data_IF_270700775581
#
_entry.id   IF_270700775581
#
_cell.length_a   1.000
_cell.length_b   1.000
_cell.length_c   1.000
_cell.angle_alpha   90.00
_cell.angle_beta   90.00
_cell.angle_gamma   90.00
#
_symmetry.space_group_name_H-M   'P 1'
#
loop_
_entity.id
_entity.type
_entity.pdbx_description
1 polymer ?
#
# COMPACT_ATOMS: atom_id res chain seq x y z
N UNK A 1 36.85 14.86 15.33
CA UNK A 1 35.53 14.51 14.81
C UNK A 1 35.00 15.90 15.07
N UNK A 2 34.35 16.77 14.03
CA UNK A 2 33.76 18.02 14.19
C UNK A 2 32.78 17.90 14.48
N UNK A 3 31.68 18.18 16.08
CA UNK A 3 30.27 18.68 16.43
C UNK A 3 29.95 19.77 15.35
N UNK A 4 29.74 19.59 13.95
CA UNK A 4 29.55 20.81 13.71
C UNK A 4 27.32 21.19 14.38
N UNK A 5 27.92 22.18 15.43
CA UNK A 5 26.35 22.46 15.83
C UNK A 5 25.72 22.36 14.01
N UNK A 6 24.53 21.91 13.83
CA UNK A 6 23.51 21.62 13.15
C UNK A 6 21.99 22.95 13.67
N UNK A 7 22.32 24.03 13.29
CA UNK A 7 21.61 24.98 13.43
C UNK A 7 20.19 24.33 13.13
N UNK A 8 19.62 24.09 14.06
CA UNK A 8 18.02 23.10 13.96
C UNK A 8 16.93 24.56 13.61
N UNK A 9 16.92 24.89 12.35
CA UNK A 9 15.36 26.38 12.23
C UNK A 9 14.14 25.36 12.26
N UNK A 10 13.84 25.01 13.33
CA UNK A 10 12.33 24.77 13.98
C UNK A 10 11.53 25.04 12.75
N UNK A 11 11.46 25.26 12.04
CA UNK A 11 10.05 25.75 11.01
C UNK A 11 10.71 25.08 9.77
N UNK A 12 11.74 24.41 9.29
CA UNK A 12 12.40 23.61 8.32
C UNK A 12 12.12 22.63 8.22
N UNK A 13 11.83 22.23 9.80
CA UNK A 13 12.06 20.50 10.03
C UNK A 13 10.34 20.67 9.99
N UNK A 14 9.63 21.24 10.08
CA UNK A 14 8.09 21.79 10.55
C UNK A 14 7.50 20.97 9.14
N UNK A 15 7.67 21.31 8.35
CA UNK A 15 7.07 21.76 6.58
C UNK A 15 7.26 19.78 6.00
N UNK A 16 8.41 19.17 6.11
CA UNK A 16 8.05 17.89 5.99
C UNK A 16 7.24 17.24 6.68
N UNK A 17 7.36 17.04 7.98
CA UNK A 17 6.82 16.15 8.98
C UNK A 17 5.40 16.50 8.59
N UNK A 18 4.69 18.20 8.69
CA UNK A 18 3.59 18.32 8.05
C UNK A 18 2.61 17.56 6.91
N UNK A 19 3.62 18.00 5.82
CA UNK A 19 3.88 16.95 4.28
C UNK A 19 3.55 15.72 4.50
N UNK A 20 4.57 14.63 5.32
CA UNK A 20 3.96 13.51 6.26
C UNK A 20 2.67 13.27 6.62
N UNK A 21 2.56 13.81 7.75
CA UNK A 21 1.50 13.77 8.37
C UNK A 21 -0.12 13.69 7.26
N UNK A 22 0.36 15.00 6.64
CA UNK A 22 -0.93 15.00 5.68
C UNK A 22 -0.83 13.71 3.93
N UNK A 23 -0.44 13.60 3.85
CA UNK A 23 -0.09 12.31 3.52
C UNK A 23 -0.70 11.03 3.84
N UNK A 24 -0.43 10.86 4.84
CA UNK A 24 -0.84 9.42 5.64
C UNK A 24 -2.23 9.79 6.00
N UNK A 25 -2.62 10.82 6.37
CA UNK A 25 -4.17 11.43 6.78
C UNK A 25 -4.57 10.76 5.36
N UNK A 26 -4.50 11.42 4.40
CA UNK A 26 -5.06 11.36 3.37
C UNK A 26 -5.15 9.70 2.25
N UNK A 27 -3.96 9.34 2.54
CA UNK A 27 -4.04 7.55 2.77
C UNK A 27 -3.89 7.18 3.28
N UNK A 28 -4.36 7.02 4.30
CA UNK A 28 -4.55 6.37 5.91
C UNK A 28 -6.19 5.93 5.83
N UNK A 29 -6.81 7.23 5.80
CA UNK A 29 -8.12 7.50 6.38
C UNK A 29 -8.76 8.15 5.06
N UNK A 30 -8.73 8.64 4.09
CA UNK A 30 -9.62 9.36 3.08
C UNK A 30 -10.25 10.52 3.39
N UNK A 31 -9.43 11.23 4.58
CA UNK A 31 -10.01 12.46 4.92
C UNK A 31 -9.43 13.83 4.17
N UNK A 32 -9.02 13.73 3.43
CA UNK A 32 -8.68 14.72 2.22
C UNK A 32 -8.72 14.35 0.85
N UNK A 33 -9.29 15.17 -0.09
CA UNK A 33 -9.24 14.92 -1.33
C UNK A 33 -7.98 15.63 -1.66
N UNK A 34 -7.59 14.40 -2.67
CA UNK A 34 -6.07 14.90 -3.30
C UNK A 34 -6.96 15.81 -4.56
N UNK A 35 -6.28 16.65 -4.36
CA UNK A 35 -6.57 17.82 -5.47
C UNK A 35 -5.75 17.12 -7.11
N UNK A 36 -6.40 17.59 -8.50
CA UNK A 36 -6.13 17.13 -9.85
C UNK A 36 -4.60 18.07 -9.87
N UNK A 37 -4.76 19.31 -9.85
CA UNK A 37 -3.14 19.97 -9.47
C UNK A 37 -2.28 19.52 -8.77
N UNK A 38 -2.33 18.75 -8.02
CA UNK A 38 -1.28 17.62 -6.72
C UNK A 38 -0.23 17.65 -7.52
N UNK A 39 -0.40 17.35 -8.96
CA UNK A 39 0.46 16.22 -10.02
C UNK A 39 1.34 17.73 -10.60
N UNK A 40 1.16 18.46 -10.56
CA UNK A 40 1.69 19.92 -11.21
C UNK A 40 2.98 20.30 -9.73
N UNK A 41 2.20 20.09 -8.88
CA UNK A 41 2.90 20.60 -7.38
C UNK A 41 4.09 19.55 -7.77
N UNK A 42 3.68 18.00 -7.70
CA UNK A 42 4.97 17.07 -7.11
C UNK A 42 6.03 17.05 -8.52
N UNK A 43 5.40 17.50 -9.53
CA UNK A 43 6.36 17.76 -11.26
C UNK A 43 7.15 18.67 -10.60
N UNK A 44 6.82 19.88 -10.22
CA UNK A 44 7.41 20.95 -9.62
C UNK A 44 8.43 21.11 -8.07
N UNK A 45 8.28 19.68 -7.66
CA UNK A 45 8.78 19.31 -6.38
C UNK A 45 10.23 18.46 -6.96
N UNK A 46 9.63 17.57 -7.83
CA UNK A 46 10.91 16.74 -8.59
C UNK A 46 11.70 17.85 -9.29
N UNK A 47 11.43 18.55 -10.31
CA UNK A 47 12.85 19.68 -10.75
C UNK A 47 13.16 20.43 -9.58
N UNK A 48 12.49 20.90 -8.59
CA UNK A 48 13.11 22.10 -8.17
C UNK A 48 13.89 21.75 -6.77
N UNK A 49 13.67 19.88 -5.94
CA UNK A 49 14.23 19.65 -5.33
C UNK A 49 15.07 18.40 -5.64
N UNK A 50 15.01 17.90 -6.74
CA UNK A 50 15.65 17.10 -7.39
C UNK A 50 17.20 16.94 -7.04
N UNK A 51 18.23 16.01 -6.15
CA UNK A 51 19.22 16.19 -5.86
C UNK A 51 19.98 14.80 -6.45
N UNK A 52 20.71 14.53 -7.61
CA UNK A 52 21.87 13.49 -8.09
C UNK A 52 22.66 13.44 -7.17
N UNK A 53 22.83 11.83 -7.19
CA UNK A 53 23.75 11.18 -6.39
C UNK A 53 23.16 10.49 -4.65
N UNK A 54 21.86 10.90 -4.57
CA UNK A 54 21.55 10.29 -3.32
C UNK A 54 20.60 8.72 -4.07
N UNK A 55 20.69 8.03 -2.79
CA UNK A 55 20.64 6.36 -3.17
C UNK A 55 19.74 5.83 -3.90
N UNK A 56 18.73 6.86 -4.11
CA UNK A 56 17.18 6.42 -4.74
C UNK A 56 17.09 7.71 -5.75
N UNK A 57 18.08 8.50 -6.13
CA UNK A 57 18.30 9.33 -7.33
C UNK A 57 17.57 8.93 -8.52
N UNK A 58 18.15 7.91 -9.18
CA UNK A 58 17.89 7.22 -10.00
C UNK A 58 16.96 6.24 -10.24
N UNK A 59 16.20 5.43 -9.51
CA UNK A 59 15.43 4.62 -9.63
C UNK A 59 14.38 5.32 -9.75
N UNK A 60 14.19 6.44 -8.78
CA UNK A 60 12.90 7.33 -8.63
C UNK A 60 13.03 8.24 -10.32
N UNK A 61 13.95 8.84 -10.49
CA UNK A 61 13.83 9.54 -11.74
C UNK A 61 13.28 8.37 -13.07
N UNK A 62 13.99 6.99 -12.77
CA UNK A 62 13.21 6.51 -13.96
C UNK A 62 11.97 6.38 -14.22
N UNK A 63 11.56 5.62 -13.04
CA UNK A 63 9.94 6.17 -12.32
C UNK A 63 9.28 7.34 -12.97
N UNK A 64 9.37 8.43 -12.44
CA UNK A 64 8.72 9.70 -12.68
C UNK A 64 8.89 9.66 -14.36
N UNK A 65 10.08 9.47 -15.09
CA UNK A 65 10.00 9.07 -17.03
C UNK A 65 8.98 8.17 -17.21
N UNK A 66 9.25 6.99 -16.90
CA UNK A 66 8.00 5.89 -17.01
C UNK A 66 6.85 6.54 -16.71
N UNK A 67 5.92 7.14 -15.51
CA UNK A 67 5.29 7.90 -15.65
C UNK A 67 4.74 8.84 -16.64
N UNK A 68 5.43 9.71 -17.09
CA UNK A 68 5.52 10.85 -17.95
C UNK A 68 4.85 10.00 -19.87
N UNK A 69 6.18 9.03 -20.13
CA UNK A 69 5.69 8.39 -21.15
C UNK A 69 4.47 7.73 -21.07
N UNK A 70 3.96 7.02 -19.83
CA UNK A 70 2.88 6.33 -19.94
C UNK A 70 1.92 7.35 -20.26
N UNK A 71 1.85 8.66 -19.37
CA UNK A 71 0.95 9.39 -19.69
C UNK A 71 0.33 10.13 -21.65
N UNK A 72 1.86 9.71 -21.95
CA UNK A 72 1.86 10.15 -23.32
C UNK A 72 1.25 8.97 -24.58
N UNK A 73 1.75 8.06 -23.70
CA UNK A 73 1.46 6.76 -24.40
C UNK A 73 -0.53 6.57 -24.46
N UNK A 74 -1.20 6.82 -23.04
CA UNK A 74 -2.68 6.91 -23.09
C UNK A 74 -2.90 7.95 -23.86
N UNK A 75 -2.62 8.96 -24.01
CA UNK A 75 -3.19 10.21 -24.72
C UNK A 75 -3.24 9.84 -26.12
N UNK A 76 -1.88 9.38 -26.72
CA UNK A 76 -2.13 8.84 -28.38
C UNK A 76 -2.70 7.34 -28.42
N UNK A 77 -2.95 6.39 -28.02
CA UNK A 77 -3.20 5.25 -28.08
C UNK A 77 -4.86 5.01 -27.71
N UNK A 78 -5.02 5.66 -26.75
CA UNK A 78 -6.57 5.57 -25.93
C UNK A 78 -7.21 6.71 -26.15
N UNK A 79 -6.65 8.23 -26.71
CA UNK A 79 -6.92 9.28 -26.68
C UNK A 79 -7.82 10.29 -25.45
N UNK A 80 -7.15 10.03 -24.19
CA UNK A 80 -7.24 10.16 -23.09
C UNK A 80 -7.01 11.76 -23.08
N UNK A 81 -7.34 12.54 -22.62
CA UNK A 81 -7.26 14.14 -22.23
C UNK A 81 -6.04 14.04 -20.92
N UNK A 82 -5.16 15.16 -21.01
CA UNK A 82 -3.95 15.16 -20.21
C UNK A 82 -4.69 14.93 -18.65
N UNK A 83 -6.02 15.92 -18.44
CA UNK A 83 -6.42 16.53 -17.60
C UNK A 83 -7.31 15.39 -16.99
N UNK A 84 -7.78 14.02 -17.32
CA UNK A 84 -8.65 12.67 -16.84
C UNK A 84 -7.34 12.02 -15.98
N UNK A 85 -6.24 11.71 -16.85
CA UNK A 85 -5.24 10.62 -16.50
C UNK A 85 -4.06 11.26 -15.54
N UNK A 86 -3.78 13.02 -15.53
CA UNK A 86 -2.85 13.14 -14.31
C UNK A 86 -3.17 13.09 -13.04
N UNK A 87 -4.51 13.14 -12.63
CA UNK A 87 -4.81 13.08 -11.45
C UNK A 87 -4.54 11.53 -10.73
N UNK A 88 -4.87 10.77 -11.36
CA UNK A 88 -4.32 9.24 -11.34
C UNK A 88 -2.77 8.87 -10.76
N UNK A 89 -2.20 9.41 -11.26
CA UNK A 89 -0.70 9.46 -10.96
C UNK A 89 -0.25 10.21 -9.88
N UNK A 90 -0.83 10.87 -8.99
CA UNK A 90 -0.68 11.53 -8.21
C UNK A 90 -0.06 10.64 -6.72
N UNK A 91 -0.97 9.68 -6.78
CA UNK A 91 -0.35 8.63 -5.53
C UNK A 91 0.89 7.74 -5.99
N UNK A 92 1.52 7.49 -7.08
CA UNK A 92 2.78 7.09 -7.25
C UNK A 92 3.77 8.09 -7.27
N UNK A 93 3.67 9.80 -7.45
CA UNK A 93 4.88 10.97 -7.64
C UNK A 93 4.92 11.13 -6.54
N UNK A 94 3.91 10.76 -5.19
CA UNK A 94 4.07 10.73 -3.98
C UNK A 94 5.58 10.57 -3.79
N UNK A 95 6.60 9.84 -4.21
CA UNK A 95 7.72 8.95 -3.99
C UNK A 95 8.60 10.18 -4.16
N UNK A 96 8.80 11.12 -5.12
CA UNK A 96 9.67 12.95 -5.43
C UNK A 96 9.75 13.59 -3.72
N UNK A 97 8.42 13.04 -3.14
CA UNK A 97 9.01 13.77 -1.94
C UNK A 97 10.10 13.03 -1.05
N UNK A 98 10.56 11.94 -1.28
CA UNK A 98 12.32 11.79 -0.74
C UNK A 98 13.34 12.67 -1.39
N UNK A 99 13.30 13.92 -2.47
CA UNK A 99 14.65 14.53 -2.40
C UNK A 99 13.99 15.84 -1.41
N UNK A 100 12.68 16.15 -0.73
CA UNK A 100 12.54 17.06 0.28
C UNK A 100 12.90 16.68 1.48
N UNK A 101 12.82 15.55 1.68
CA UNK A 101 13.10 14.63 2.96
C UNK A 101 14.77 15.15 3.10
N UNK A 102 15.48 14.59 1.44
CA UNK A 102 16.82 14.64 1.44
C UNK A 102 17.40 15.90 1.46
N UNK A 103 16.82 16.97 0.69
CA UNK A 103 16.91 18.28 0.79
C UNK A 103 16.90 18.86 2.62
N UNK A 104 16.13 18.36 3.00
CA UNK A 104 15.89 18.98 4.87
C UNK A 104 16.33 18.87 5.83
N UNK A 105 17.26 17.41 5.31
CA UNK A 105 18.30 16.56 6.01
C UNK A 105 17.47 16.00 7.17
N UNK A 106 16.13 15.93 6.97
CA UNK A 106 15.41 15.21 8.09
C UNK A 106 15.63 13.97 8.24
N UNK A 107 15.95 13.78 9.99
CA UNK A 107 16.54 12.82 10.49
C UNK A 107 15.68 11.55 10.11
N UNK A 108 15.80 9.85 10.05
CA UNK A 108 15.32 8.48 9.98
C UNK A 108 14.66 8.86 11.54
N UNK A 109 14.89 8.85 12.88
CA UNK A 109 14.31 8.97 13.80
C UNK A 109 13.35 10.02 14.02
N UNK A 110 13.14 10.86 13.20
CA UNK A 110 11.96 11.74 13.75
C UNK A 110 10.92 10.97 12.30
N UNK A 111 10.92 10.51 11.50
CA UNK A 111 10.41 9.62 10.67
C UNK A 111 10.21 8.29 10.94
N UNK A 112 10.71 7.73 11.75
CA UNK A 112 9.73 6.58 12.38
C UNK A 112 8.97 6.89 13.86
N UNK A 113 9.43 8.17 14.27
CA UNK A 113 8.18 8.42 15.34
C UNK A 113 7.15 9.18 15.04
N UNK A 114 7.24 9.52 13.61
CA UNK A 114 6.06 10.14 12.75
C UNK A 114 4.64 8.96 12.47
N UNK A 115 6.13 7.57 11.78
CA UNK A 115 4.81 6.52 11.24
C UNK A 115 4.44 5.88 11.97
N UNK A 116 5.55 5.72 13.51
CA UNK A 116 4.81 5.14 14.53
C UNK A 116 3.83 5.28 14.89
N UNK A 117 3.55 6.60 15.25
CA UNK A 117 2.56 7.30 15.39
C UNK A 117 1.31 7.45 14.56
N UNK A 118 1.50 7.68 13.51
CA UNK A 118 0.35 7.53 12.21
C UNK A 118 -0.44 5.76 12.64
N UNK A 119 0.96 4.83 12.52
CA UNK A 119 0.58 3.43 13.02
C UNK A 119 -0.67 2.97 14.06
N UNK A 120 -0.36 3.77 15.47
CA UNK A 120 -1.01 3.43 16.27
C UNK A 120 -2.56 3.99 16.28
N UNK A 121 -2.57 5.25 15.48
CA UNK A 121 -3.85 6.11 15.29
C UNK A 121 -4.59 5.13 14.46
N UNK A 122 -4.13 4.64 13.53
CA UNK A 122 -4.72 3.83 12.45
C UNK A 122 -5.25 2.51 12.94
N UNK A 123 -4.38 2.11 14.04
CA UNK A 123 -4.91 0.72 14.58
C UNK A 123 -6.33 0.93 15.65
N UNK A 124 -6.38 2.02 16.43
CA UNK A 124 -7.66 2.63 17.11
C UNK A 124 -8.55 3.27 16.10
N UNK A 125 -8.34 4.22 15.16
CA UNK A 125 -9.22 4.05 14.70
C UNK A 125 -10.20 2.73 13.21
N UNK A 126 -9.10 2.09 13.39
CA UNK A 126 -9.63 0.47 12.53
C UNK A 126 -10.68 -0.16 13.78
N UNK A 127 -9.82 0.25 14.99
CA UNK A 127 -10.83 -0.92 15.74
C UNK A 127 -12.38 -0.08 16.16
N UNK A 128 -12.22 1.02 16.28
CA UNK A 128 -13.23 1.91 16.68
C UNK A 128 -13.57 1.66 15.82
N UNK A 129 -13.60 1.51 13.93
CA UNK A 129 -14.46 1.15 13.08
C UNK A 129 -15.55 0.01 12.93
N UNK A 130 -14.57 -0.81 13.50
CA UNK A 130 -15.32 -2.59 13.39
C UNK A 130 -16.42 -2.51 14.32
N UNK A 131 -15.60 -1.84 15.85
CA UNK A 131 -16.75 -1.50 16.88
C UNK A 131 -18.27 -1.04 16.33
N UNK A 132 -18.21 -0.01 15.39
CA UNK A 132 -19.50 0.63 15.38
C UNK A 132 -20.00 0.33 13.65
N UNK A 133 -19.58 -0.88 13.54
CA UNK A 133 -20.06 -1.82 12.09
C UNK A 133 -21.74 -1.57 12.60
N UNK A 134 -22.33 -1.53 11.55
CA UNK A 134 -22.10 -1.50 10.43
C UNK A 134 -21.89 0.50 9.91
N UNK A 135 -21.97 1.09 11.06
CA UNK A 135 -21.86 2.50 10.50
C UNK A 135 -20.46 2.89 9.81
N UNK A 136 -20.62 3.53 8.80
CA UNK A 136 -19.11 4.14 8.19
C UNK A 136 -18.90 5.48 9.16
N UNK A 137 -17.55 5.45 9.98
CA UNK A 137 -17.28 7.04 10.27
C UNK A 137 -15.94 7.32 9.52
N UNK A 138 -14.87 6.10 9.13
CA UNK A 138 -13.60 6.86 8.81
C UNK A 138 -13.64 6.82 7.11
N UNK A 139 -14.61 6.05 6.43
CA UNK A 139 -14.54 5.62 5.12
C UNK A 139 -15.61 6.60 4.73
N UNK A 140 -14.80 6.98 3.46
CA UNK A 140 -15.84 7.91 2.01
C UNK A 140 -16.93 7.21 1.76
N UNK A 141 -18.35 8.09 1.85
CA UNK A 141 -19.45 7.78 1.89
C UNK A 141 -19.73 7.66 0.58
N UNK A 142 -19.53 8.17 -0.64
CA UNK A 142 -19.31 8.52 -2.05
C UNK A 142 -18.29 7.28 -2.63
N UNK A 143 -17.78 6.69 -1.96
CA UNK A 143 -16.89 5.34 -2.70
C UNK A 143 -17.96 4.21 -3.19
N UNK A 144 -18.60 4.54 -4.40
CA UNK A 144 -19.48 4.00 -4.86
C UNK A 144 -19.13 2.58 -5.13
N UNK A 145 -17.78 1.95 -5.01
CA UNK A 145 -17.11 0.36 -4.81
C UNK A 145 -17.39 -0.19 -3.27
N UNK A 146 -18.71 -0.69 -3.04
CA UNK A 146 -18.37 -1.41 -2.06
C UNK A 146 -17.49 -2.21 -1.39
N UNK A 147 -16.21 -2.35 -2.05
CA UNK A 147 -14.83 -2.61 -1.16
C UNK A 147 -14.62 -2.76 -0.11
N UNK A 148 -15.00 -1.53 0.47
CA UNK A 148 -14.58 -1.09 1.76
C UNK A 148 -15.34 -1.81 2.95
N UNK A 149 -16.88 -2.00 2.44
CA UNK A 149 -17.41 -2.79 3.37
C UNK A 149 -17.53 -4.32 2.71
N UNK A 150 -17.21 -5.67 2.64
CA UNK A 150 -17.86 -6.90 2.69
C UNK A 150 -18.76 -7.41 3.40
N UNK A 151 -20.30 -6.90 3.23
CA UNK A 151 -21.09 -7.19 4.13
C UNK A 151 -21.30 -8.51 4.50
N UNK A 152 -21.04 -9.11 3.27
CA UNK A 152 -21.35 -11.01 3.25
C UNK A 152 -20.31 -11.11 4.46
N UNK A 153 -18.99 -10.79 4.36
CA UNK A 153 -17.99 -11.59 5.48
C UNK A 153 -17.65 -10.80 6.76
N UNK A 154 -18.66 -9.61 6.96
CA UNK A 154 -18.79 -8.77 7.99
C UNK A 154 -17.38 -7.78 8.37
N UNK A 155 -16.26 -7.80 6.98
CA UNK A 155 -15.30 -7.03 7.14
C UNK A 155 -15.47 -5.53 6.45
N UNK A 156 -13.91 -4.87 7.51
CA UNK A 156 -14.10 -3.27 6.86
C UNK A 156 -12.75 -3.43 6.43
N UNK A 157 -12.40 -2.98 5.49
CA UNK A 157 -11.56 -2.63 4.63
C UNK A 157 -11.19 -1.22 4.43
N UNK A 158 -10.65 -1.07 5.45
CA UNK A 158 -10.31 0.91 5.33
C UNK A 158 -8.65 0.71 4.73
N UNK A 159 -8.81 1.77 4.31
CA UNK A 159 -7.23 2.39 3.32
C UNK A 159 -6.27 2.37 4.72
N UNK A 160 -5.23 2.14 4.02
CA UNK A 160 -4.21 2.57 4.85
C UNK A 160 -3.48 1.43 6.07
N UNK A 161 -4.23 -0.03 5.64
CA UNK A 161 -3.20 -1.21 5.94
C UNK A 161 -1.83 -1.45 6.18
N UNK A 162 -1.40 -0.65 4.87
CA UNK A 162 0.20 -0.67 4.52
C UNK A 162 1.09 -0.06 5.77
N UNK A 163 0.55 1.49 6.15
CA UNK A 163 1.00 1.75 7.95
C UNK A 163 1.15 1.03 8.87
N UNK A 164 -0.22 0.03 8.95
CA UNK A 164 -0.28 -0.77 10.07
C UNK A 164 0.71 -2.24 9.83
N UNK A 165 1.02 -2.48 8.31
CA UNK A 165 2.09 -3.97 8.23
C UNK A 165 3.79 -2.93 8.41
N UNK A 166 3.96 -1.73 7.87
CA UNK A 166 5.12 -0.93 8.59
C UNK A 166 5.30 -0.83 10.27
N UNK A 167 4.23 -0.39 10.72
CA UNK A 167 4.17 -0.60 12.08
C UNK A 167 4.44 -1.53 13.08
N UNK A 168 4.07 -2.84 12.53
CA UNK A 168 4.22 -4.39 12.76
C UNK A 168 5.95 -4.39 12.85
N UNK A 169 6.26 -4.11 11.35
CA UNK A 169 8.01 -4.52 11.62
C UNK A 169 8.42 -3.91 11.96
N UNK A 170 8.36 -2.64 12.07
CA UNK A 170 8.95 -1.53 12.95
C UNK A 170 8.61 -1.93 14.19
N UNK A 171 7.81 -1.80 15.07
CA UNK A 171 7.64 -2.51 16.38
C UNK A 171 8.57 -4.12 16.74
N UNK A 172 8.15 -4.80 15.55
CA UNK A 172 9.01 -6.01 15.65
C UNK A 172 10.89 -6.17 15.52
N UNK A 173 11.21 -4.64 14.67
CA UNK A 173 12.98 -4.61 14.78
C UNK A 173 13.03 -3.93 16.30
N UNK A 174 11.91 -3.44 17.08
CA UNK A 174 12.59 -2.49 18.44
C UNK A 174 12.44 -3.49 19.10
N UNK A 175 11.60 -4.28 18.91
CA UNK A 175 11.78 -5.90 20.02
C UNK A 175 13.21 -6.61 20.04
N UNK A 176 13.28 -6.82 18.39
CA UNK A 176 14.69 -7.76 18.38
C UNK A 176 15.67 -7.11 18.87
N UNK A 177 15.83 -4.99 18.94
CA UNK A 177 16.46 -4.42 19.56
C UNK A 177 16.73 -4.65 21.20
N UNK A 178 15.69 -5.37 21.71
CA UNK A 178 15.33 -5.68 23.35
C UNK A 178 14.78 -4.33 23.73
N UNK A 179 14.14 -3.87 23.00
CA UNK A 179 13.28 -2.48 23.56
C UNK A 179 12.06 -3.55 23.89
N UNK A 180 11.31 -4.05 25.04
CA UNK A 180 10.33 -4.87 24.76
C UNK A 180 8.65 -3.79 25.33
N UNK A 181 8.73 -2.84 25.31
CA UNK A 181 8.03 -1.85 25.45
C UNK A 181 6.90 -1.99 23.88
N UNK A 182 7.63 -2.08 22.67
CA UNK A 182 7.37 -2.44 21.40
C UNK A 182 5.91 -3.87 21.60
N UNK A 183 6.34 -4.33 22.32
CA UNK A 183 5.03 -5.95 22.59
C UNK A 183 3.88 -5.84 21.92
N UNK A 184 3.04 -4.59 22.72
CA UNK A 184 2.14 -4.23 23.00
C UNK A 184 1.34 -3.50 21.44
N UNK A 185 2.32 -2.65 20.43
CA UNK A 185 1.90 -2.15 18.96
C UNK A 185 1.88 -3.29 18.53
N UNK A 186 2.48 -4.03 18.60
CA UNK A 186 3.39 -5.49 17.92
C UNK A 186 1.90 -6.07 18.06
N UNK A 187 1.21 -6.54 18.88
CA UNK A 187 -0.15 -7.52 19.25
C UNK A 187 -0.91 -6.54 18.84
N UNK A 188 -1.01 -5.37 19.08
CA UNK A 188 -2.42 -4.71 18.02
C UNK A 188 -2.21 -4.68 16.70
N UNK A 189 -1.57 -4.09 16.19
CA UNK A 189 -1.13 -4.62 14.86
C UNK A 189 -1.20 -5.90 13.93
N UNK A 190 -1.16 -6.89 14.64
CA UNK A 190 -1.48 -8.67 14.41
C UNK A 190 -3.16 -8.48 14.67
N UNK A 191 -3.68 -7.64 15.96
CA UNK A 191 -4.94 -7.96 16.02
C UNK A 191 -6.08 -7.49 14.81
N UNK A 192 -5.16 -6.10 14.38
CA UNK A 192 -5.78 -5.74 13.28
C UNK A 192 -5.47 -6.15 12.02
N UNK A 193 -4.52 -6.67 11.46
CA UNK A 193 -4.12 -7.66 10.12
C UNK A 193 -5.28 -9.15 10.16
N UNK A 194 -5.29 -9.71 11.42
CA UNK A 194 -6.34 -10.70 11.61
C UNK A 194 -7.68 -10.19 11.56
N UNK A 195 -8.27 -9.25 12.05
CA UNK A 195 -9.57 -8.71 11.53
C UNK A 195 -9.68 -7.92 10.03
N UNK A 196 -8.61 -7.35 9.94
CA UNK A 196 -8.37 -7.09 8.22
C UNK A 196 -8.85 -8.17 7.31
N UNK A 197 -8.35 -9.46 8.12
CA UNK A 197 -8.44 -10.74 6.90
C UNK A 197 -8.34 -11.09 5.37
N UNK A 198 -6.79 -10.39 5.34
CA UNK A 198 -5.84 -10.63 4.04
C UNK A 198 -4.95 -11.68 4.72
N UNK A 199 -5.11 -13.08 3.83
CA UNK A 199 -4.26 -14.27 3.85
C UNK A 199 -3.16 -13.87 3.87
N UNK A 200 -2.77 -13.27 3.01
CA UNK A 200 -1.53 -13.31 1.46
C UNK A 200 -1.29 -12.51 2.88
N UNK A 201 -1.56 -11.22 3.14
CA UNK A 201 -0.56 -10.21 4.44
C UNK A 201 0.27 -10.83 5.63
N UNK A 202 -0.57 -11.70 6.03
CA UNK A 202 -0.63 -12.52 7.56
C UNK A 202 0.25 -13.40 7.16
N UNK A 203 0.22 -14.02 5.94
CA UNK A 203 1.09 -15.01 5.21
C UNK A 203 2.79 -14.18 4.77
N UNK A 204 2.38 -13.20 4.37
CA UNK A 204 3.57 -12.35 4.38
C UNK A 204 4.26 -12.01 5.27
N UNK A 205 3.59 -11.47 6.52
CA UNK A 205 4.04 -10.71 7.75
C UNK A 205 4.64 -11.87 8.53
N UNK A 206 4.24 -13.45 8.10
CA UNK A 206 4.45 -13.94 9.36
C UNK A 206 6.02 -14.86 8.44
N UNK A 207 6.22 -14.77 7.18
CA UNK A 207 7.59 -15.34 6.54
C UNK A 207 8.70 -14.31 6.59
N UNK A 208 8.37 -13.28 6.61
CA UNK A 208 9.13 -11.95 7.04
C UNK A 208 9.60 -11.76 8.15
N UNK A 209 8.62 -11.89 9.56
CA UNK A 209 9.25 -11.94 10.68
C UNK A 209 9.96 -12.82 10.84
N UNK A 210 9.77 -14.48 10.57
CA UNK A 210 10.72 -15.57 10.24
C UNK A 210 12.23 -14.69 10.20
N UNK A 211 12.58 -14.89 8.75
CA UNK A 211 13.31 -14.02 8.06
C UNK A 211 14.47 -12.86 8.78
N UNK A 212 13.75 -11.90 9.41
CA UNK A 212 14.06 -10.72 10.22
C UNK A 212 14.29 -11.51 11.44
N UNK A 213 13.83 -12.54 12.59
CA UNK A 213 14.16 -12.57 13.20
C UNK A 213 15.33 -13.79 13.27
N UNK A 214 15.60 -14.76 12.33
CA UNK A 214 16.85 -15.25 12.06
C UNK A 214 17.90 -14.11 11.25
N UNK A 215 17.42 -13.20 10.89
CA UNK A 215 19.08 -12.50 10.12
C UNK A 215 19.49 -11.62 11.38
N UNK A 216 18.71 -11.59 12.83
CA UNK A 216 19.22 -10.66 13.84
C UNK A 216 19.73 -11.78 14.67
N UNK A 217 19.06 -12.70 15.45
CA UNK A 217 19.20 -13.95 16.25
C UNK A 217 20.69 -14.91 15.65
N UNK A 218 20.41 -15.58 14.48
CA UNK A 218 21.01 -16.42 13.65
C UNK A 218 19.87 -17.53 13.98
N UNK A 219 20.19 -18.76 13.28
CA UNK A 219 19.31 -20.00 13.48
C UNK A 219 19.94 -20.49 14.82
N UNK A 220 18.56 -20.32 15.81
CA UNK A 220 19.35 -20.82 17.24
C UNK A 220 18.30 -21.81 17.58
N UNK A 221 18.67 -22.51 18.49
CA UNK A 221 17.50 -22.94 19.21
C UNK A 221 16.18 -22.37 20.11
N UNK A 222 16.61 -20.89 20.34
CA UNK A 222 16.01 -20.35 20.77
C UNK A 222 14.49 -19.82 19.87
N UNK A 223 15.32 -19.41 18.79
CA UNK A 223 14.32 -19.65 17.54
C UNK A 223 12.74 -20.93 17.01
N UNK A 224 13.57 -21.72 17.27
CA UNK A 224 12.86 -23.37 17.20
C UNK A 224 11.65 -23.28 18.28
N UNK A 225 11.91 -22.89 19.59
CA UNK A 225 11.34 -22.39 20.39
C UNK A 225 10.30 -21.46 20.54
N UNK A 226 10.69 -20.06 20.12
CA UNK A 226 9.70 -19.24 19.70
C UNK A 226 8.63 -19.81 18.43
N UNK A 227 9.34 -20.26 17.58
CA UNK A 227 8.22 -20.41 16.56
C UNK A 227 7.15 -21.62 16.87
N UNK A 228 7.69 -22.27 17.64
CA UNK A 228 7.19 -23.24 18.35
C UNK A 228 5.98 -22.88 19.14
N UNK A 229 6.48 -22.29 20.25
CA UNK A 229 5.39 -21.13 21.16
C UNK A 229 4.42 -20.76 20.21
N UNK A 230 5.07 -19.85 19.30
CA UNK A 230 3.90 -19.44 18.36
C UNK A 230 2.65 -19.80 17.61
N UNK A 231 3.40 -20.92 17.35
CA UNK A 231 2.62 -22.25 16.40
C UNK A 231 1.47 -22.85 17.37
N UNK A 232 1.83 -22.64 18.87
CA UNK A 232 1.28 -23.55 19.64
C UNK A 232 0.06 -21.84 20.41
N UNK A 233 0.49 -20.96 20.11
CA UNK A 233 -0.56 -19.68 20.76
C UNK A 233 -1.13 -19.44 19.33
N UNK A 234 -0.56 -19.82 18.16
CA UNK A 234 -1.95 -19.85 16.91
C UNK A 234 -3.05 -21.06 16.75
N UNK A 235 -1.94 -21.90 17.45
CA UNK A 235 -3.78 -23.24 17.53
C UNK A 235 -4.42 -23.07 18.79
N UNK A 236 -3.96 -22.76 19.73
CA UNK A 236 -4.63 -22.44 21.04
C UNK A 236 -5.78 -20.48 20.45
N UNK A 237 -5.77 -20.34 19.58
CA UNK A 237 -6.25 -19.03 19.26
C UNK A 237 -7.29 -19.89 18.20
N UNK A 238 -6.79 -20.54 17.33
CA UNK A 238 -7.62 -21.14 16.30
C UNK A 238 -9.13 -22.38 16.84
N UNK A 239 -8.63 -22.48 17.93
CA UNK A 239 -9.53 -23.45 19.00
C UNK A 239 -10.88 -22.61 19.57
N UNK A 240 -10.63 -21.10 19.96
CA UNK A 240 -11.60 -20.29 19.93
C UNK A 240 -12.50 -19.98 18.84
N UNK A 241 -14.52 -20.01 18.98
CA UNK A 241 -15.29 -20.14 18.57
C UNK A 241 -15.00 -19.02 17.06
N UNK A 242 -14.54 -17.76 17.52
CA UNK A 242 -14.02 -16.41 17.41
C UNK A 242 -13.46 -16.89 16.27
N UNK A 243 -12.68 -17.62 16.22
CA UNK A 243 -11.28 -17.76 15.13
C UNK A 243 -11.84 -18.90 13.76
N UNK A 244 -12.10 -19.50 14.87
CA UNK A 244 -12.76 -20.86 13.98
C UNK A 244 -13.99 -20.13 12.89
N UNK A 245 -14.99 -19.19 13.18
CA UNK A 245 -15.68 -18.73 12.59
C UNK A 245 -15.07 -17.61 11.33
N UNK A 246 -14.11 -17.00 11.75
CA UNK A 246 -12.84 -16.36 10.30
C UNK A 246 -12.22 -17.69 9.48
N UNK A 247 -11.36 -18.68 10.19
CA UNK A 247 -10.86 -19.32 9.53
C UNK A 247 -12.27 -20.28 8.73
N UNK A 248 -12.77 -20.55 8.77
CA UNK A 248 -13.71 -21.50 8.10
C UNK A 248 -14.49 -20.10 6.91
N UNK A 249 -14.72 -19.17 7.20
CA UNK A 249 -14.99 -17.81 5.88
C UNK A 249 -13.97 -18.01 4.96
N UNK A 250 -12.54 -18.13 5.51
CA UNK A 250 -11.69 -18.12 4.89
C UNK A 250 -11.22 -19.19 3.77
N UNK A 251 -11.73 -20.21 4.57
CA UNK A 251 -11.43 -21.84 3.90
C UNK A 251 -12.60 -21.62 2.83
N UNK A 252 -14.45 -20.96 2.88
CA UNK A 252 -15.31 -21.18 1.70
C UNK A 252 -15.05 -19.96 0.74
N UNK A 253 -14.36 -19.12 1.22
CA UNK A 253 -13.82 -18.43 -0.11
C UNK A 253 -12.51 -18.70 -0.79
N UNK A 254 -11.83 -19.68 -0.01
CA UNK A 254 -10.76 -20.12 -1.19
C UNK A 254 -11.39 -21.64 -1.63
N UNK A 255 -12.60 -21.92 -1.44
CA UNK A 255 -13.22 -23.28 -2.07
C UNK A 255 -14.26 -22.60 -3.18
N UNK A 256 -14.67 -21.31 -3.12
CA UNK A 256 -15.13 -20.20 -3.94
C UNK A 256 -14.62 -19.71 -5.46
N UNK A 257 -13.24 -19.62 -4.64
CA UNK A 257 -12.43 -19.08 -5.77
C UNK A 257 -11.71 -20.33 -6.76
N UNK A 258 -11.52 -21.27 -5.98
CA UNK A 258 -11.28 -22.76 -6.51
C UNK A 258 -12.51 -23.29 -7.86
N UNK A 259 -14.13 -23.31 -7.56
CA UNK A 259 -14.81 -23.38 -8.19
C UNK A 259 -15.04 -22.73 -9.21
N UNK A 260 -14.16 -21.72 -9.72
CA UNK A 260 -14.47 -21.01 -10.77
C UNK A 260 -13.16 -21.82 -12.11
N UNK A 261 -14.14 -22.65 -11.93
CA UNK A 261 -13.37 -23.81 -13.31
C UNK A 261 -11.53 -23.52 -13.75
N UNK A 262 -11.22 -24.49 -13.17
CA UNK A 262 -9.81 -25.20 -13.59
C UNK A 262 -9.14 -24.29 -15.10
N UNK A 263 -9.37 -23.37 -15.77
CA UNK A 263 -8.69 -22.55 -16.58
C UNK A 263 -8.75 -21.59 -16.48
N UNK A 264 -9.91 -21.17 -15.70
CA UNK A 264 -10.22 -19.06 -15.35
C UNK A 264 -9.93 -18.88 -14.20
N UNK A 265 -9.25 -19.02 -13.47
CA UNK A 265 -8.59 -18.66 -12.24
C UNK A 265 -8.30 -17.32 -12.35
N UNK A 266 -9.03 -16.27 -11.87
CA UNK A 266 -9.33 -14.72 -12.53
C UNK A 266 -8.11 -14.25 -12.84
N UNK A 267 -6.83 -14.78 -11.78
CA UNK A 267 -5.97 -13.53 -11.37
C UNK A 267 -4.64 -14.20 -12.91
N UNK A 268 -5.30 -15.76 -13.82
CA UNK A 268 -4.41 -15.84 -14.87
C UNK A 268 -5.20 -15.30 -16.27
N UNK A 269 -6.80 -15.11 -15.92
CA UNK A 269 -7.65 -14.42 -16.85
C UNK A 269 -6.94 -12.92 -16.73
N UNK A 270 -6.83 -12.43 -15.94
CA UNK A 270 -6.39 -11.23 -15.95
C UNK A 270 -4.92 -11.25 -16.15
N UNK A 271 -4.16 -12.13 -16.53
CA UNK A 271 -2.98 -11.63 -16.73
C UNK A 271 -2.93 -12.34 -18.21
N UNK A 272 -3.38 -13.02 -18.80
CA UNK A 272 -3.55 -13.09 -20.54
C UNK A 272 -4.02 -11.78 -21.10
N UNK A 273 -5.04 -11.13 -20.75
CA UNK A 273 -5.70 -10.22 -20.77
C UNK A 273 -4.67 -9.22 -20.83
N UNK A 274 -4.47 -8.90 -20.08
CA UNK A 274 -3.25 -7.69 -20.18
C UNK A 274 -2.05 -7.78 -20.82
N UNK A 275 -1.50 -9.07 -21.15
CA UNK A 275 -0.76 -9.62 -22.24
C UNK A 275 -0.99 -9.55 -23.50
N UNK A 276 -1.92 -9.95 -23.53
CA UNK A 276 -2.50 -10.49 -25.09
C UNK A 276 -3.36 -9.44 -25.63
N UNK A 277 -4.58 -8.57 -25.25
CA UNK A 277 -5.49 -8.12 -25.19
C UNK A 277 -5.98 -7.43 -24.84
N UNK A 278 -5.23 -5.81 -23.94
CA UNK A 278 -5.51 -4.77 -23.29
C UNK A 278 -4.44 -3.97 -24.23
N UNK A 279 -3.21 -4.26 -24.82
CA UNK A 279 -2.54 -3.25 -25.72
C UNK A 279 -2.94 -3.18 -26.84
N UNK A 280 -2.88 -2.00 -27.68
CA UNK A 280 -3.23 -1.51 -28.72
C UNK A 280 -2.07 -1.98 -29.65
N UNK A 281 -0.72 -1.69 -29.21
CA UNK A 281 0.40 -1.91 -30.50
C UNK A 281 1.51 -2.73 -29.14
N UNK A 282 3.06 -2.77 -29.63
CA UNK A 282 4.04 -3.04 -28.85
C UNK A 282 4.22 -1.84 -27.94
N UNK A 283 4.44 -0.98 -28.78
CA UNK A 283 4.85 0.31 -28.08
C UNK A 283 3.79 0.55 -27.15
N UNK A 284 2.53 0.34 -27.29
CA UNK A 284 1.94 1.12 -26.01
C UNK A 284 2.01 -0.05 -24.68
N UNK A 285 2.66 -1.28 -25.19
CA UNK A 285 2.58 -2.30 -23.94
C UNK A 285 4.26 -2.22 -23.18
N UNK A 286 4.78 -1.57 -24.20
CA UNK A 286 6.18 -0.95 -22.90
C UNK A 286 6.44 0.41 -22.81
N UNK A 287 5.38 1.05 -23.10
CA UNK A 287 4.83 2.58 -22.49
C UNK A 287 4.10 2.56 -21.15
N UNK A 288 3.30 1.87 -21.22
CA UNK A 288 2.31 1.57 -20.54
C UNK A 288 0.82 1.95 -21.35
N UNK A 289 0.04 1.54 -20.71
CA UNK A 289 -1.25 1.56 -21.38
C UNK A 289 -1.79 3.37 -20.69
N UNK A 290 -1.01 3.53 -19.68
CA UNK A 290 -1.56 5.13 -18.64
C UNK A 290 -2.79 4.41 -17.72
N UNK A 291 -3.04 5.06 -16.95
CA UNK A 291 -4.07 5.06 -15.65
C UNK A 291 -5.31 6.07 -16.33
N UNK A 292 -6.43 5.71 -15.53
CA UNK A 292 -7.36 6.81 -15.90
C UNK A 292 -8.49 6.74 -15.26
N UNK A 293 -8.60 8.29 -14.80
CA UNK A 293 -9.88 8.57 -13.90
C UNK A 293 -11.44 7.74 -14.49
N UNK A 294 -11.77 6.68 -13.76
CA UNK A 294 -12.87 6.04 -13.82
C UNK A 294 -13.99 7.08 -13.96
N UNK A 295 -14.16 8.26 -12.84
CA UNK A 295 -15.64 9.04 -12.63
C UNK A 295 -15.32 9.59 -13.80
N UNK A 296 -14.87 10.08 -14.61
CA UNK A 296 -14.62 10.40 -16.08
C UNK A 296 -15.97 9.95 -17.27
N UNK A 297 -15.79 8.34 -16.97
CA UNK A 297 -16.62 7.93 -17.66
C UNK A 297 -16.23 7.74 -19.72
N UNK A 298 -14.78 7.95 -19.95
CA UNK A 298 -14.30 8.07 -20.97
C UNK A 298 -14.50 7.04 -21.49
N UNK A 299 -14.29 6.71 -22.94
CA UNK A 299 -14.14 5.31 -23.47
C UNK A 299 -13.13 4.17 -23.15
N UNK A 300 -12.16 4.95 -22.57
CA UNK A 300 -10.79 3.97 -21.84
C UNK A 300 -11.19 3.84 -20.23
N UNK A 301 -11.73 4.76 -19.85
CA UNK A 301 -12.41 4.14 -18.28
C UNK A 301 -13.62 3.28 -18.50
N UNK A 302 -14.39 2.91 -19.33
CA UNK A 302 -15.40 2.79 -19.01
C UNK A 302 -14.82 1.18 -19.88
N UNK A 303 -13.72 1.12 -20.66
CA UNK A 303 -13.09 -0.52 -20.88
C UNK A 303 -12.34 -1.10 -19.54
N UNK A 304 -11.82 -0.34 -18.55
CA UNK A 304 -11.07 -0.39 -17.55
C UNK A 304 -12.15 -1.32 -16.52
N UNK A 305 -13.17 -0.35 -16.17
CA UNK A 305 -14.48 -0.43 -15.31
C UNK A 305 -14.80 -1.79 -16.05
N UNK A 306 -15.37 -2.23 -17.01
CA UNK A 306 -15.70 -3.04 -17.91
C UNK A 306 -15.29 -4.60 -17.25
N UNK A 307 -13.50 -4.42 -17.91
CA UNK A 307 -12.94 -5.64 -17.04
C UNK A 307 -12.82 -5.60 -15.39
N UNK A 308 -12.73 -4.77 -15.02
CA UNK A 308 -13.12 -5.12 -13.48
C UNK A 308 -14.44 -5.55 -13.25
N UNK A 309 -15.49 -5.09 -14.09
CA UNK A 309 -16.92 -5.75 -13.34
C UNK A 309 -16.76 -7.52 -13.82
N UNK A 310 -15.99 -7.83 -14.42
CA UNK A 310 -15.57 -9.38 -15.12
C UNK A 310 -14.33 -10.13 -13.96
N UNK A 311 -13.99 -9.03 -12.84
CA UNK A 311 -12.91 -9.66 -12.14
C UNK A 311 -11.33 -9.59 -12.55
N UNK A 312 -11.41 -8.91 -13.52
CA UNK A 312 -10.09 -8.17 -14.20
C UNK A 312 -9.33 -7.20 -14.13
N UNK A 313 -8.53 -7.04 -12.50
CA UNK A 313 -8.07 -6.07 -11.86
C UNK A 313 -6.62 -6.16 -11.61
N UNK A 314 -6.50 -4.88 -12.76
CA UNK A 314 -4.56 -5.40 -12.76
C UNK A 314 -3.61 -5.37 -11.37
N UNK A 315 -4.37 -4.15 -10.79
CA UNK A 315 -3.65 -4.14 -9.11
C UNK A 315 -3.73 -5.22 -8.44
N UNK A 316 -4.42 -6.31 -8.68
CA UNK A 316 -4.44 -7.69 -8.09
C UNK A 316 -3.17 -8.15 -8.06
N UNK A 317 -2.06 -7.81 -9.22
CA UNK A 317 -0.88 -8.20 -9.57
C UNK A 317 0.67 -7.05 -9.44
N UNK A 318 -0.08 -6.24 -8.39
CA UNK A 318 0.83 -5.63 -7.44
C UNK A 318 2.04 -4.68 -8.57
N UNK A 319 2.92 -4.89 -8.31
CA UNK A 319 4.20 -4.11 -9.25
C UNK A 319 4.07 -4.21 -11.05
N UNK A 320 3.46 -5.70 -10.88
CA UNK A 320 3.74 -6.16 -12.16
C UNK A 320 2.23 -5.61 -12.90
N UNK A 321 1.43 -5.36 -12.46
CA UNK A 321 -0.18 -4.93 -12.97
C UNK A 321 0.21 -3.48 -12.87
N UNK A 322 0.98 -2.40 -12.06
CA UNK A 322 1.16 -0.67 -12.18
C UNK A 322 2.22 -1.15 -13.10
N UNK A 323 3.26 -1.91 -13.85
CA UNK A 323 4.22 -1.88 -14.71
C UNK A 323 3.27 -1.91 -16.16
N UNK A 324 1.81 -2.77 -16.21
CA UNK A 324 1.16 -2.98 -17.27
C UNK A 324 0.53 -1.33 -17.14
N UNK A 325 0.10 -0.65 -16.58
CA UNK A 325 0.00 0.86 -16.57
C UNK A 325 0.76 1.80 -16.75
N UNK A 326 1.58 1.80 -16.42
CA UNK A 326 2.80 2.89 -16.17
C UNK A 326 4.10 2.72 -17.06
N UNK A 327 4.30 1.50 -18.12
CA UNK A 327 5.06 0.61 -18.91
C UNK A 327 6.35 -0.25 -17.81
N UNK A 328 7.19 -0.96 -18.95
CA UNK A 328 8.46 -1.84 -18.11
C UNK A 328 9.53 -1.04 -18.45
N UNK A 329 9.81 0.31 -17.71
CA UNK A 329 11.00 0.69 -18.01
C UNK A 329 11.95 0.63 -16.31
#
# INVERSE_FOLDING_TARGET
MNNAIVKRYPLANSFPILLIVCLILEQGYGLLPIPRYLFIVLVGVFFFYYKKGTSYSKPISIFVVSCFLSILSCMYFRNESPVSIMGEYNIYLMIVFYFVLCKYNVSIEVLEKVLFWAFIIFCFCYLYQVSVYPKLVFLDKDNQYNETIDVLNRRIRMVGMSINSLGYFYSLNKILEKKMNYTLPMLLSLVCMLLFGFRTLLFFSAVFSIIMIIRFNGFSKKLVFWCALGGLGAYLLYLTPIFQTVFERMMERQESDQTFGNKDYIRYATLFHYYGNHYKSAVEMFLGSGLCNRALRTSYSLEIVRNESYGLHYYDWGLLGISWMTGVL
#
